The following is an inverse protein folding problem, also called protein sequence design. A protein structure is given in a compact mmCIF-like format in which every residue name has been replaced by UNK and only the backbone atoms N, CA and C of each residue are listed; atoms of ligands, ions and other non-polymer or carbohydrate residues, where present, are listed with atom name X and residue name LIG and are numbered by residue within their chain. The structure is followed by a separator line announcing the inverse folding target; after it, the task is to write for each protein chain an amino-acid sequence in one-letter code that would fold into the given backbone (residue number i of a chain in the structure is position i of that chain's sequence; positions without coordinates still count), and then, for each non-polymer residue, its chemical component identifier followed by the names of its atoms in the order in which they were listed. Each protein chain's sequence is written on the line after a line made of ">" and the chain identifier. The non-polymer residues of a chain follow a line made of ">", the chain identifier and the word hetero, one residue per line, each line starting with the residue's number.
data_IF_605947421333
#
_entry.id   IF_605947421333
#
_cell.length_a   1.000
_cell.length_b   1.000
_cell.length_c   1.000
_cell.angle_alpha   90.00
_cell.angle_beta   90.00
_cell.angle_gamma   90.00
#
_symmetry.space_group_name_H-M   'P 1'
#
loop_
_entity.id
_entity.type
_entity.pdbx_description
1 polymer ?
#
# COMPACT_ATOMS: atom_id res chain seq x y z
N UNK A 1 -23.21 -71.66 -23.39
CA UNK A 1 -23.32 -71.51 -21.57
C UNK A 1 -21.41 -71.56 -21.74
N UNK A 2 -21.00 -70.60 -21.06
CA UNK A 2 -21.77 -69.23 -20.29
C UNK A 2 -20.78 -68.40 -20.49
N UNK A 3 -21.26 -67.10 -20.97
CA UNK A 3 -20.26 -65.89 -21.12
C UNK A 3 -20.62 -64.93 -20.12
N UNK A 4 -19.63 -64.71 -19.25
CA UNK A 4 -19.10 -63.62 -18.11
C UNK A 4 -19.89 -62.26 -18.30
N UNK A 5 -20.48 -61.91 -17.58
CA UNK A 5 -21.26 -60.10 -17.26
C UNK A 5 -20.32 -59.87 -16.38
N UNK A 6 -19.19 -58.81 -16.84
CA UNK A 6 -18.84 -57.82 -15.68
C UNK A 6 -18.97 -56.62 -16.03
N UNK A 7 -19.48 -55.77 -15.39
CA UNK A 7 -20.42 -54.71 -15.25
C UNK A 7 -18.93 -53.51 -15.08
N UNK A 8 -17.96 -52.84 -15.65
CA UNK A 8 -17.33 -52.25 -14.97
C UNK A 8 -18.07 -50.54 -14.78
N UNK A 9 -18.18 -50.29 -14.07
CA UNK A 9 -18.93 -48.81 -13.66
C UNK A 9 -17.93 -47.63 -13.87
N UNK A 10 -17.79 -46.67 -14.86
CA UNK A 10 -17.33 -45.56 -15.03
C UNK A 10 -17.87 -44.77 -13.67
N UNK A 11 -16.49 -44.25 -12.89
CA UNK A 11 -16.38 -43.05 -11.58
C UNK A 11 -16.02 -41.99 -12.23
N UNK A 12 -17.20 -41.33 -12.81
CA UNK A 12 -16.80 -39.87 -13.02
C UNK A 12 -16.57 -39.29 -11.57
N UNK A 13 -15.37 -38.72 -11.62
CA UNK A 13 -15.12 -37.71 -10.58
C UNK A 13 -15.53 -36.40 -11.09
N UNK A 14 -16.43 -36.01 -10.75
CA UNK A 14 -16.74 -34.21 -10.54
C UNK A 14 -15.59 -33.44 -10.15
N UNK A 15 -14.92 -33.17 -11.01
CA UNK A 15 -13.79 -31.94 -10.47
C UNK A 15 -14.84 -31.01 -10.17
N UNK A 16 -14.91 -30.72 -9.13
CA UNK A 16 -15.54 -29.43 -8.48
C UNK A 16 -14.38 -28.68 -8.41
N UNK A 17 -13.86 -27.67 -9.76
CA UNK A 17 -13.29 -26.87 -9.31
C UNK A 17 -14.00 -25.65 -8.74
N UNK A 18 -13.27 -25.23 -7.52
CA UNK A 18 -13.39 -24.09 -6.65
C UNK A 18 -12.65 -23.29 -7.69
N UNK A 19 -13.59 -22.53 -8.27
CA UNK A 19 -12.85 -21.11 -8.74
C UNK A 19 -12.60 -20.39 -7.86
N UNK A 20 -11.72 -20.29 -7.13
CA UNK A 20 -10.71 -19.46 -6.23
C UNK A 20 -10.06 -18.46 -7.32
N UNK A 21 -10.88 -17.39 -7.62
CA UNK A 21 -10.12 -16.17 -8.24
C UNK A 21 -9.80 -15.69 -7.48
N UNK A 22 -8.30 -16.12 -7.32
CA UNK A 22 -6.98 -15.19 -6.75
C UNK A 22 -7.05 -13.72 -7.18
N UNK A 23 -8.09 -13.05 -6.77
CA UNK A 23 -7.73 -11.86 -7.20
C UNK A 23 -5.70 -11.21 -7.71
N UNK A 24 -5.56 -11.50 -8.90
CA UNK A 24 -4.40 -11.29 -9.34
C UNK A 24 -3.87 -9.82 -8.79
N UNK A 25 -2.95 -9.84 -8.21
CA UNK A 25 -2.66 -8.63 -7.27
C UNK A 25 -1.35 -8.39 -8.74
N UNK A 26 -0.87 -7.52 -8.78
CA UNK A 26 0.25 -7.03 -8.89
C UNK A 26 1.46 -5.84 -8.40
N UNK A 27 2.57 -6.20 -8.21
CA UNK A 27 3.58 -5.54 -8.03
C UNK A 27 4.04 -4.43 -9.09
N UNK A 28 3.90 -2.75 -8.61
CA UNK A 28 4.16 -2.15 -9.76
C UNK A 28 5.15 -2.11 -9.80
N UNK A 29 5.93 -0.68 -10.46
CA UNK A 29 7.32 -0.58 -10.92
C UNK A 29 7.29 0.79 -10.92
N UNK A 30 8.21 1.72 -10.10
CA UNK A 30 8.05 2.78 -10.38
C UNK A 30 9.44 3.18 -10.59
N UNK A 31 9.58 4.12 -11.48
CA UNK A 31 10.79 4.86 -11.91
C UNK A 31 11.05 5.74 -10.65
N UNK A 32 12.93 5.50 -10.38
CA UNK A 32 13.03 6.34 -9.36
C UNK A 32 13.91 7.85 -9.75
N UNK A 33 13.31 9.04 -8.86
CA UNK A 33 13.46 9.91 -9.66
C UNK A 33 11.91 10.57 -10.17
N UNK A 34 10.82 9.85 -10.41
CA UNK A 34 10.14 10.28 -10.98
C UNK A 34 9.09 10.92 -9.75
N UNK A 35 8.44 12.08 -10.03
CA UNK A 35 7.34 12.47 -9.29
C UNK A 35 6.19 11.65 -9.11
N UNK A 36 5.29 11.58 -8.30
CA UNK A 36 3.94 10.30 -8.30
C UNK A 36 3.36 11.35 -7.16
N UNK A 37 1.89 10.82 -7.68
CA UNK A 37 0.49 11.35 -6.75
C UNK A 37 0.21 9.97 -6.35
N UNK A 38 -0.33 10.06 -4.78
CA UNK A 38 -1.12 8.89 -3.94
C UNK A 38 -2.25 9.20 -2.94
N UNK A 39 -3.66 8.67 -3.89
CA UNK A 39 -4.56 9.16 -3.52
C UNK A 39 -5.62 7.98 -2.58
N UNK A 40 -5.75 8.63 -1.71
CA UNK A 40 -6.99 7.21 -0.89
C UNK A 40 -8.05 7.11 -2.01
N UNK A 41 -8.28 5.47 -2.30
CA UNK A 41 -9.26 4.88 -3.04
C UNK A 41 -10.80 5.99 -2.38
N UNK A 42 -11.02 6.36 -1.20
CA UNK A 42 -12.30 6.22 -0.57
C UNK A 42 -12.85 7.36 -1.58
N UNK A 43 -12.02 8.55 -1.17
CA UNK A 43 -12.43 10.00 -1.99
C UNK A 43 -11.50 10.52 -2.70
N UNK A 44 -11.08 9.89 -3.40
CA UNK A 44 -9.83 10.55 -3.78
C UNK A 44 -8.96 11.78 -3.68
N UNK A 45 -8.58 11.69 -2.36
CA UNK A 45 -7.55 12.56 -1.29
C UNK A 45 -6.05 11.91 -1.33
N UNK A 46 -5.55 13.49 -1.59
CA UNK A 46 -3.91 12.75 -1.65
C UNK A 46 -3.50 13.15 -0.26
N UNK A 47 -2.41 12.31 -0.17
CA UNK A 47 -2.01 12.63 0.91
C UNK A 47 -0.54 13.57 0.77
N UNK A 48 -0.52 14.42 2.33
CA UNK A 48 0.42 15.67 1.97
C UNK A 48 0.96 15.63 3.44
N UNK A 49 2.38 16.03 3.63
CA UNK A 49 3.19 16.41 4.94
C UNK A 49 2.82 18.25 5.14
N UNK A 50 2.10 18.05 6.33
CA UNK A 50 2.29 19.22 7.62
C UNK A 50 3.13 19.01 8.17
N UNK A 51 4.54 19.43 7.90
CA UNK A 51 5.43 19.54 8.84
C UNK A 51 5.31 20.55 9.95
N UNK A 52 4.97 20.35 11.37
CA UNK A 52 4.29 21.28 12.44
C UNK A 52 5.52 21.29 12.76
N UNK A 53 6.96 21.64 12.60
CA UNK A 53 8.24 21.37 13.47
C UNK A 53 7.78 22.82 14.48
N UNK A 54 7.53 23.25 15.25
CA UNK A 54 7.78 24.00 16.18
C UNK A 54 9.04 23.51 17.05
N UNK A 55 9.92 24.20 17.34
CA UNK A 55 11.47 24.16 17.91
C UNK A 55 11.04 23.52 19.24
N UNK A 56 11.50 22.14 19.11
CA UNK A 56 11.12 21.31 20.37
C UNK A 56 10.45 19.84 20.31
N UNK A 57 9.33 20.24 19.38
CA UNK A 57 8.93 18.84 19.65
C UNK A 57 9.10 17.98 18.03
N UNK A 58 9.31 16.87 17.95
CA UNK A 58 9.57 15.97 16.91
C UNK A 58 8.18 16.12 16.06
N UNK A 59 8.64 16.91 14.57
CA UNK A 59 7.01 16.63 13.60
C UNK A 59 6.51 16.26 13.93
N UNK A 60 5.21 16.23 14.19
CA UNK A 60 4.03 14.92 14.13
C UNK A 60 3.46 15.20 12.63
N UNK A 61 4.15 14.63 11.70
CA UNK A 61 3.72 14.30 10.20
C UNK A 61 1.74 14.34 10.18
N UNK A 62 1.54 15.50 10.11
CA UNK A 62 0.05 15.36 9.65
C UNK A 62 0.14 14.91 8.40
N UNK A 63 -0.43 13.84 7.72
CA UNK A 63 -0.68 13.20 6.48
C UNK A 63 -1.82 14.07 5.98
N UNK A 64 -2.44 14.78 5.83
CA UNK A 64 -3.51 15.38 4.98
C UNK A 64 -3.76 15.51 4.04
N UNK A 65 -5.48 15.66 3.79
CA UNK A 65 -5.71 15.47 2.10
C UNK A 65 -5.79 16.25 1.23
N UNK A 66 -5.20 16.62 0.72
CA UNK A 66 -4.94 18.23 -0.42
C UNK A 66 -5.49 17.38 -2.21
N UNK A 67 -5.08 18.61 -2.72
CA UNK A 67 -5.68 18.54 -4.57
C UNK A 67 -4.13 18.17 -4.47
N UNK A 68 -4.22 17.48 -6.08
CA UNK A 68 -2.86 16.94 -6.61
C UNK A 68 -1.83 17.33 -6.55
N UNK A 69 -1.70 19.11 -6.89
CA UNK A 69 -1.02 19.51 -7.64
C UNK A 69 -0.11 20.34 -6.58
N UNK A 70 -0.40 19.63 -5.15
CA UNK A 70 0.27 20.09 -3.80
C UNK A 70 1.74 18.93 -3.35
N UNK A 71 1.23 18.13 -4.05
CA UNK A 71 2.27 16.93 -2.97
C UNK A 71 2.85 15.92 -4.11
N UNK A 72 4.22 16.48 -4.49
CA UNK A 72 5.42 15.05 -4.98
C UNK A 72 5.51 14.46 -4.58
N UNK A 73 5.20 13.23 -4.43
CA UNK A 73 5.66 11.78 -4.30
C UNK A 73 7.18 11.65 -5.03
N UNK A 74 7.92 10.52 -3.75
CA UNK A 74 8.97 9.85 -4.98
C UNK A 74 9.57 8.35 -3.67
N UNK A 75 9.03 7.69 -4.98
CA UNK A 75 9.45 6.51 -4.79
C UNK A 75 10.60 5.64 -5.04
N UNK A 76 11.60 5.40 -3.99
CA UNK A 76 12.68 4.95 -4.05
C UNK A 76 13.10 3.16 -3.35
N UNK A 77 13.58 2.33 -4.09
CA UNK A 77 13.23 1.10 -3.93
C UNK A 77 14.43 0.74 -2.59
N UNK A 78 13.93 -0.13 -2.29
CA UNK A 78 15.04 -0.72 -0.75
C UNK A 78 15.64 -1.97 -1.26
N UNK A 79 16.73 -2.48 -0.98
CA UNK A 79 17.60 -3.48 -1.07
C UNK A 79 16.95 -4.55 -0.94
N UNK A 80 15.51 -4.77 0.13
CA UNK A 80 15.00 -6.01 0.50
C UNK A 80 13.62 -6.07 -0.70
N UNK A 81 13.65 -5.42 -1.60
CA UNK A 81 12.54 -5.35 -2.70
C UNK A 81 11.11 -4.51 -2.56
N UNK A 82 11.12 -3.43 -1.42
CA UNK A 82 10.35 -2.90 -1.06
C UNK A 82 10.72 -1.27 -1.66
N UNK A 83 10.07 -0.08 -1.01
CA UNK A 83 9.97 1.39 -1.50
C UNK A 83 10.06 1.99 -0.34
N UNK A 84 11.01 3.31 -0.06
CA UNK A 84 10.43 3.91 0.79
C UNK A 84 9.85 5.22 0.02
N UNK A 85 9.40 5.97 0.26
CA UNK A 85 8.30 7.61 0.16
C UNK A 85 8.51 8.30 0.80
N UNK A 86 8.79 9.45 -0.14
CA UNK A 86 9.52 10.21 -0.07
C UNK A 86 8.53 11.74 -0.73
N UNK A 87 8.11 12.93 0.49
CA UNK A 87 7.41 13.76 -0.35
C UNK A 87 8.99 15.23 -0.45
N UNK A 88 8.71 15.44 -1.63
CA UNK A 88 9.19 16.90 -1.99
C UNK A 88 10.88 16.83 -2.37
N UNK A 89 11.53 16.09 -1.72
CA UNK A 89 13.15 15.56 -2.41
C UNK A 89 12.74 14.00 -1.96
N UNK A 90 13.55 13.94 -3.06
CA UNK A 90 13.72 11.92 -3.21
C UNK A 90 14.64 11.90 -1.90
N UNK A 91 14.66 10.63 -1.25
CA UNK A 91 15.41 9.75 -0.29
C UNK A 91 16.22 10.43 0.40
N UNK A 92 15.60 11.61 0.77
CA UNK A 92 16.24 12.60 2.13
C UNK A 92 15.06 12.15 3.58
N UNK A 93 14.19 12.39 3.38
CA UNK A 93 12.99 12.06 4.50
C UNK A 93 11.91 11.25 4.09
N UNK A 94 12.04 10.28 4.76
CA UNK A 94 10.89 9.56 4.39
C UNK A 94 9.45 8.88 5.21
N UNK A 95 8.58 9.05 4.69
CA UNK A 95 7.51 8.40 5.65
C UNK A 95 7.69 7.01 6.47
N UNK A 96 7.17 7.05 7.84
CA UNK A 96 7.19 6.33 8.42
C UNK A 96 6.26 5.74 9.06
N UNK A 97 5.69 4.31 8.92
CA UNK A 97 4.42 3.71 9.45
C UNK A 97 4.84 3.64 10.92
N UNK A 98 5.19 3.49 12.13
CA UNK A 98 5.21 3.44 13.20
C UNK A 98 4.80 1.95 14.07
N UNK A 99 5.05 0.93 14.51
CA UNK A 99 4.33 -0.05 14.72
C UNK A 99 3.65 0.00 16.13
N UNK A 100 2.44 -0.29 16.11
CA UNK A 100 1.16 -0.14 17.37
C UNK A 100 0.34 0.01 16.79
N UNK A 101 -0.72 -0.44 18.02
CA UNK A 101 -1.94 0.51 18.13
C UNK A 101 -2.45 1.60 17.65
N UNK A 102 -3.10 1.81 16.54
CA UNK A 102 -3.39 3.39 15.90
C UNK A 102 -2.33 4.41 15.74
N UNK A 103 -1.10 3.87 15.32
CA UNK A 103 0.02 4.77 15.26
C UNK A 103 -0.27 5.66 14.29
N UNK A 104 -0.08 7.15 14.38
CA UNK A 104 0.08 7.97 13.47
C UNK A 104 1.24 7.93 12.48
N UNK A 105 1.33 8.28 11.51
CA UNK A 105 2.46 7.87 10.46
C UNK A 105 3.13 9.21 10.76
N UNK A 106 4.54 9.19 10.06
CA UNK A 106 5.45 9.79 11.08
C UNK A 106 6.12 9.97 10.31
N UNK A 107 7.31 10.89 9.88
CA UNK A 107 8.79 10.69 8.99
C UNK A 107 9.95 10.96 10.04
N UNK A 108 10.85 9.91 9.10
CA UNK A 108 12.07 9.70 9.62
C UNK A 108 13.40 9.21 8.48
N UNK A 109 14.70 9.42 8.70
CA UNK A 109 15.39 9.33 7.50
C UNK A 109 15.38 8.48 6.31
N UNK A 110 15.32 8.31 5.46
CA UNK A 110 15.76 7.09 4.44
C UNK A 110 16.45 6.90 4.45
N UNK A 111 17.46 6.55 5.22
CA UNK A 111 19.11 5.57 4.72
C UNK A 111 18.28 4.62 6.36
N UNK A 112 19.14 3.67 5.25
CA UNK A 112 18.83 2.30 6.03
C UNK A 112 17.63 1.81 6.08
N UNK A 113 16.46 2.41 5.20
CA UNK A 113 14.92 1.56 5.52
C UNK A 113 14.96 0.59 5.58
N UNK A 114 15.28 -0.73 4.45
CA UNK A 114 15.13 -1.63 3.93
C UNK A 114 14.75 -2.57 5.20
N UNK A 115 13.79 -3.17 5.67
CA UNK A 115 13.51 -3.69 6.62
C UNK A 115 12.71 -3.33 7.98
N UNK A 116 12.74 -1.74 7.40
CA UNK A 116 12.10 -1.12 9.12
C UNK A 116 10.85 -0.35 8.65
N UNK A 117 10.41 0.57 9.68
CA UNK A 117 9.08 1.48 9.45
C UNK A 117 9.22 2.17 8.65
N UNK A 118 9.84 2.12 7.28
CA UNK A 118 9.92 3.01 6.52
C UNK A 118 10.27 2.36 4.97
N UNK A 119 10.54 0.95 5.11
CA UNK A 119 10.13 0.19 3.72
C UNK A 119 8.52 0.04 3.62
N UNK A 120 7.97 -0.26 2.07
CA UNK A 120 6.95 -0.35 2.28
C UNK A 120 7.07 -1.70 1.10
N UNK A 121 6.23 -2.72 1.46
CA UNK A 121 5.70 -3.17 0.17
C UNK A 121 4.36 -2.98 -0.11
N UNK A 122 4.46 -3.13 -1.82
CA UNK A 122 2.90 -2.15 -2.54
C UNK A 122 2.46 -3.38 -3.38
N UNK A 123 1.22 -3.63 -3.06
CA UNK A 123 0.63 -4.51 -3.99
C UNK A 123 -0.73 -4.03 -4.55
N UNK A 124 -1.20 -4.35 -5.99
CA UNK A 124 -2.11 -3.70 -6.33
C UNK A 124 -3.20 -4.17 -7.45
N UNK A 125 -4.31 -3.91 -7.51
CA UNK A 125 -5.57 -4.88 -8.03
C UNK A 125 -4.79 -4.65 -9.34
N UNK A 126 -4.32 -3.81 -9.83
CA UNK A 126 -3.94 -3.37 -11.19
C UNK A 126 -2.67 -2.36 -11.24
N UNK A 127 -2.01 -2.50 -12.62
CA UNK A 127 -0.82 -2.05 -12.62
C UNK A 127 -0.39 -1.45 -14.08
N UNK A 128 -0.07 -0.40 -14.66
CA UNK A 128 0.06 -0.25 -16.03
C UNK A 128 1.59 0.39 -15.54
N UNK A 129 1.87 1.25 -16.35
CA UNK A 129 3.54 2.05 -16.25
C UNK A 129 3.16 3.14 -16.37
N UNK A 130 2.00 3.79 -15.98
CA UNK A 130 1.40 5.32 -15.48
C UNK A 130 0.64 5.52 -14.25
N UNK A 131 -0.07 4.04 -14.23
CA UNK A 131 -1.05 4.13 -13.06
C UNK A 131 -0.91 2.49 -12.33
N UNK A 132 -1.00 2.83 -10.78
CA UNK A 132 -1.11 1.96 -10.33
C UNK A 132 -3.18 2.10 -9.29
N UNK A 133 -3.34 0.69 -9.36
CA UNK A 133 -4.82 1.12 -8.64
C UNK A 133 -5.13 0.17 -7.29
N UNK A 134 -6.00 0.88 -6.46
CA UNK A 134 -6.15 -0.52 -5.06
C UNK A 134 -5.02 -1.00 -4.69
N UNK A 135 -4.29 0.14 -4.58
CA UNK A 135 -2.96 -0.27 -4.03
C UNK A 135 -3.00 -0.61 -2.57
N UNK A 136 -2.13 -1.69 -1.84
CA UNK A 136 -2.07 -1.56 -0.34
C UNK A 136 -0.34 -1.37 0.10
N UNK A 137 -0.23 -0.45 0.93
CA UNK A 137 1.17 0.15 1.34
C UNK A 137 0.96 -0.88 2.75
N UNK A 138 2.18 -1.81 2.60
CA UNK A 138 2.27 -2.52 3.85
C UNK A 138 3.61 -2.45 4.42
N UNK A 139 3.83 -1.56 5.46
CA UNK A 139 5.26 -1.36 6.56
C UNK A 139 5.89 -2.61 6.55
N UNK A 140 7.43 -2.55 6.02
CA UNK A 140 7.63 -4.00 6.35
C UNK A 140 8.10 -4.97 7.74
N UNK A 141 8.14 -4.22 8.56
CA UNK A 141 8.49 -4.43 9.79
C UNK A 141 7.45 -4.87 10.53
N UNK A 142 6.15 -3.91 10.83
CA UNK A 142 5.05 -4.10 11.63
C UNK A 142 4.46 -5.17 10.81
N UNK A 143 4.23 -4.92 9.40
CA UNK A 143 3.11 -5.76 8.72
C UNK A 143 2.28 -5.13 9.04
N UNK A 144 1.84 -3.81 8.73
CA UNK A 144 0.27 -3.32 9.39
C UNK A 144 0.36 -2.72 7.77
N UNK A 145 -1.01 -1.81 7.66
CA UNK A 145 -1.59 -1.43 6.29
C UNK A 145 -1.60 -0.06 6.62
N UNK A 146 -1.02 1.10 5.68
CA UNK A 146 -1.36 2.29 5.74
C UNK A 146 -2.80 2.70 5.80
N UNK A 147 -3.33 3.73 6.67
CA UNK A 147 -5.08 3.85 6.26
C UNK A 147 -5.60 4.56 6.56
N UNK A 148 -6.61 5.21 5.52
CA UNK A 148 -7.05 6.76 5.52
C UNK A 148 -8.30 6.15 7.29
N UNK A 149 -8.75 6.80 8.20
CA UNK A 149 -9.61 6.31 9.37
C UNK A 149 -11.00 7.02 8.52
N UNK A 150 -12.31 5.88 8.28
CA UNK A 150 -13.27 6.37 7.65
C UNK A 150 -14.59 7.14 8.59
N UNK A 151 -13.66 8.05 9.60
CA UNK A 151 -15.26 9.10 9.94
C UNK A 151 -14.43 10.69 9.88
N UNK A 152 -14.00 10.89 9.06
CA UNK A 152 -13.19 12.07 8.79
C UNK A 152 -14.03 13.05 8.08
N UNK A 153 -15.02 13.63 8.77
CA UNK A 153 -15.72 14.98 8.72
C UNK A 153 -14.30 16.44 8.77
N UNK A 154 -13.12 15.87 8.44
CA UNK A 154 -11.71 16.76 8.99
C UNK A 154 -10.53 16.16 8.47
N UNK A 155 -9.69 16.71 8.42
CA UNK A 155 -8.57 16.64 7.49
C UNK A 155 -8.20 15.65 8.62
N UNK A 156 -8.18 13.77 8.05
CA UNK A 156 -7.78 13.03 8.73
C UNK A 156 -5.97 12.29 9.30
N UNK A 157 -5.54 12.27 10.43
CA UNK A 157 -4.09 11.78 10.22
C UNK A 157 -4.09 9.95 9.65
N UNK A 158 -3.41 9.59 8.85
CA UNK A 158 -3.19 8.80 8.35
C UNK A 158 -2.80 7.91 9.67
N UNK A 159 -3.23 6.29 9.49
CA UNK A 159 -2.63 5.61 10.79
C UNK A 159 -1.89 4.56 9.96
N UNK A 160 -1.09 3.79 11.03
CA UNK A 160 -0.95 2.41 10.22
C UNK A 160 -1.65 1.52 11.29
N UNK A 161 -2.09 0.30 10.80
CA UNK A 161 -3.26 -0.76 11.02
C UNK A 161 -2.96 -2.02 10.48
N UNK A 162 -3.49 -3.05 11.58
CA UNK A 162 -3.64 -4.52 10.90
C UNK A 162 -4.39 -4.28 9.42
N UNK A 163 -3.94 -4.73 8.70
CA UNK A 163 -4.76 -5.01 7.49
C UNK A 163 -6.27 -5.93 7.39
N UNK A 164 -7.27 -5.22 6.95
CA UNK A 164 -8.67 -5.66 7.11
C UNK A 164 -9.21 -5.96 5.73
N UNK A 165 -8.69 -5.78 4.44
CA UNK A 165 -9.22 -5.53 3.37
C UNK A 165 -9.60 -4.71 3.10
N UNK A 166 -10.49 -3.51 3.90
CA UNK A 166 -11.31 -2.54 3.98
C UNK A 166 -11.07 -1.12 2.50
N UNK A 167 -11.51 -0.86 2.08
CA UNK A 167 -11.37 0.82 0.97
C UNK A 167 -10.12 1.60 1.70
N UNK A 168 -10.55 1.74 2.96
CA UNK A 168 -9.77 2.87 3.85
C UNK A 168 -8.20 2.45 3.75
N UNK A 169 -7.63 1.02 3.24
CA UNK A 169 -6.41 0.77 3.13
C UNK A 169 -5.84 0.89 1.84
N UNK A 170 -6.86 1.61 1.13
CA UNK A 170 -6.44 1.38 -0.54
C UNK A 170 -5.85 2.55 -0.89
N UNK A 171 -5.40 2.61 -2.06
CA UNK A 171 -4.17 3.69 -2.88
C UNK A 171 -4.06 3.70 -4.32
N UNK A 172 -4.72 4.88 -4.68
CA UNK A 172 -4.43 5.06 -6.20
C UNK A 172 -3.15 5.97 -6.20
N UNK A 173 -2.20 5.10 -6.77
CA UNK A 173 -0.57 6.23 -7.50
C UNK A 173 -0.73 6.15 -8.79
N UNK A 174 -0.56 7.20 -9.08
CA UNK A 174 -0.06 7.92 -10.80
C UNK A 174 0.90 8.86 -10.70
N UNK A 175 1.72 8.57 -12.19
CA UNK A 175 2.63 9.59 -12.94
C UNK A 175 1.72 10.89 -13.29
N UNK A 176 2.37 11.94 -12.46
CA UNK A 176 1.27 13.32 -12.94
C UNK A 176 1.58 13.53 -14.84
#
# INVERSE_FOLDING_TARGET
>A
MFTLSKLTAAVTVGLMAASSTLAQTCSPQFTEGTPYAIASNINDSYIWLFNGASAGVPSAVHLEVVPPQFSTWFLTSTSDGGWTISIDSPAVTCVTAPAGEDATLTTGSCANAAGTNADFSISCASCTDSEATSCTLVAASSQECVIVPGDSDGDPSIRSLECTGTPEELWNIFAP
#
